data_IF_833688789199
#
_entry.id   IF_833688789199
#
_cell.length_a   1.000
_cell.length_b   1.000
_cell.length_c   1.000
_cell.angle_alpha   90.00
_cell.angle_beta   90.00
_cell.angle_gamma   90.00
#
_symmetry.space_group_name_H-M   'P 1'
#
loop_
_entity.id
_entity.type
_entity.pdbx_description
1 polymer ?
#
# COMPACT_ATOMS: atom_id res chain seq x y z
N UNK A 1 -29.54 -0.88 11.74
CA UNK A 1 -29.10 -0.22 10.52
C UNK A 1 -27.57 -1.02 10.18
N UNK A 2 -27.59 -1.44 9.08
CA UNK A 2 -26.46 -1.78 8.58
C UNK A 2 -25.48 -0.77 8.29
N UNK A 3 -25.83 1.19 8.09
CA UNK A 3 -24.59 2.22 7.96
C UNK A 3 -24.14 2.09 9.19
N UNK A 4 -24.61 1.57 10.71
CA UNK A 4 -24.01 2.51 11.78
C UNK A 4 -22.98 0.70 11.81
N UNK A 5 -23.15 -0.37 11.34
CA UNK A 5 -22.44 -1.34 11.62
C UNK A 5 -20.86 -0.80 10.88
N UNK A 6 -21.09 -0.15 9.47
CA UNK A 6 -20.10 0.14 8.61
C UNK A 6 -19.03 1.03 9.49
N UNK A 7 -19.34 1.81 10.06
CA UNK A 7 -18.53 2.55 10.91
C UNK A 7 -17.41 1.86 11.58
N UNK A 8 -16.28 2.80 11.52
CA UNK A 8 -15.45 1.96 12.43
C UNK A 8 -14.28 3.06 12.54
N UNK A 9 -14.03 3.07 13.65
CA UNK A 9 -12.89 4.72 14.57
C UNK A 9 -11.86 4.41 14.10
N UNK A 10 -11.28 5.14 13.82
CA UNK A 10 -9.47 4.92 13.56
C UNK A 10 -8.55 6.04 14.19
N UNK A 11 -7.37 5.97 14.59
CA UNK A 11 -6.50 6.89 15.65
C UNK A 11 -5.49 6.70 14.17
N UNK A 12 -5.36 8.11 13.68
CA UNK A 12 -3.88 8.46 12.77
C UNK A 12 -3.83 9.86 13.47
N UNK A 13 -1.95 9.63 13.62
CA UNK A 13 -1.19 11.00 14.19
C UNK A 13 -2.19 11.39 15.35
N UNK A 14 -2.43 10.81 16.10
CA UNK A 14 -3.18 11.27 17.47
C UNK A 14 -4.75 11.88 17.55
N UNK A 15 -5.08 11.36 15.75
CA UNK A 15 -6.37 12.32 15.65
C UNK A 15 -7.67 10.93 15.92
N UNK A 16 -8.81 11.06 16.01
CA UNK A 16 -9.93 9.91 16.00
C UNK A 16 -10.21 10.37 14.85
N UNK A 17 -10.57 9.36 13.66
CA UNK A 17 -11.84 9.70 12.50
C UNK A 17 -12.59 8.28 12.34
N UNK A 18 -13.65 8.58 11.77
CA UNK A 18 -14.86 7.82 12.08
C UNK A 18 -14.79 7.35 10.45
N UNK A 19 -14.51 6.01 10.09
CA UNK A 19 -14.79 6.30 8.27
C UNK A 19 -15.94 4.87 8.12
N UNK A 20 -15.90 4.87 7.15
CA UNK A 20 -16.77 3.83 5.96
C UNK A 20 -15.72 2.65 6.14
N UNK A 21 -16.50 1.10 6.93
CA UNK A 21 -15.74 0.46 6.38
C UNK A 21 -15.59 -0.39 5.13
N UNK A 22 -17.05 -0.56 4.56
CA UNK A 22 -17.43 -1.41 3.50
C UNK A 22 -17.62 -2.81 3.40
N UNK A 23 -18.09 -3.15 4.62
CA UNK A 23 -18.08 -4.27 4.91
C UNK A 23 -16.63 -5.09 5.69
N UNK A 24 -15.87 -4.04 5.90
CA UNK A 24 -14.51 -5.09 6.12
C UNK A 24 -13.91 -3.76 7.20
N UNK A 25 -14.10 -3.90 8.50
CA UNK A 25 -13.99 -2.94 9.23
C UNK A 25 -12.05 -3.59 9.76
N UNK A 26 -11.78 -4.94 9.56
CA UNK A 26 -10.56 -5.24 10.07
C UNK A 26 -9.52 -4.61 9.17
N UNK A 27 -9.93 -4.60 7.76
CA UNK A 27 -9.26 -4.66 6.88
C UNK A 27 -8.78 -2.50 6.80
N UNK A 28 -9.90 -1.62 6.83
CA UNK A 28 -9.73 -0.59 7.19
C UNK A 28 -8.88 0.14 8.48
N UNK A 29 -8.53 -1.10 9.48
CA UNK A 29 -8.16 -0.72 10.54
C UNK A 29 -6.80 -1.04 10.52
N UNK A 30 -6.73 -1.97 9.89
CA UNK A 30 -5.16 -2.14 9.30
C UNK A 30 -4.26 -1.20 8.45
N UNK A 31 -5.18 -0.45 7.46
CA UNK A 31 -5.33 0.56 6.57
C UNK A 31 -4.60 1.76 7.77
N UNK A 32 -5.64 2.14 8.40
CA UNK A 32 -5.29 3.28 9.39
C UNK A 32 -4.19 3.25 10.35
N UNK A 33 -3.54 1.79 10.43
CA UNK A 33 -2.70 1.57 11.29
C UNK A 33 -0.99 2.02 10.83
N UNK A 34 -1.44 1.45 9.33
CA UNK A 34 -0.35 1.33 8.47
C UNK A 34 -0.04 3.08 8.31
N UNK A 35 -1.01 3.87 7.82
CA UNK A 35 -1.12 5.63 7.98
C UNK A 35 -0.36 6.00 8.69
N UNK A 36 -0.93 6.07 10.03
CA UNK A 36 -0.31 6.24 11.28
C UNK A 36 1.43 5.87 11.34
N UNK A 37 1.50 5.06 11.56
CA UNK A 37 3.07 4.52 11.82
C UNK A 37 3.62 5.68 10.52
N UNK A 38 3.46 5.27 8.79
CA UNK A 38 4.30 6.37 8.00
C UNK A 38 4.19 7.50 8.55
N UNK A 39 3.74 8.19 9.24
CA UNK A 39 2.72 9.63 9.47
C UNK A 39 4.28 9.55 10.69
N UNK A 40 3.95 8.56 11.34
CA UNK A 40 4.97 8.97 12.44
C UNK A 40 6.97 8.63 12.61
N UNK A 41 6.85 7.92 10.97
CA UNK A 41 8.21 8.06 10.59
C UNK A 41 8.51 9.37 10.14
N UNK A 42 7.49 9.97 8.87
CA UNK A 42 7.50 11.17 8.10
C UNK A 42 8.34 12.48 9.00
N UNK A 43 7.17 12.04 10.01
CA UNK A 43 7.32 13.60 11.32
C UNK A 43 8.98 13.37 11.89
N UNK A 44 9.47 12.25 12.07
CA UNK A 44 10.68 11.87 12.70
C UNK A 44 11.77 12.37 11.43
N UNK A 45 11.95 11.51 10.13
CA UNK A 45 12.82 12.07 9.26
C UNK A 45 12.94 13.39 8.89
N UNK A 46 11.83 13.94 8.77
CA UNK A 46 11.42 15.02 8.23
C UNK A 46 11.72 16.55 9.56
N UNK A 47 11.21 16.35 10.49
CA UNK A 47 11.32 17.05 11.36
C UNK A 47 9.74 17.90 11.80
N UNK A 48 9.09 17.79 10.51
CA UNK A 48 7.99 18.10 11.04
C UNK A 48 7.14 17.71 11.46
N UNK A 49 6.14 18.87 12.54
CA UNK A 49 5.47 18.29 13.25
C UNK A 49 3.72 19.10 13.15
N UNK A 50 3.51 19.60 12.28
CA UNK A 50 2.54 19.62 11.96
C UNK A 50 1.60 18.94 11.27
N UNK A 51 0.24 18.32 11.17
CA UNK A 51 0.10 17.37 11.13
C UNK A 51 -0.28 17.32 9.44
N UNK A 52 -0.82 18.74 9.00
CA UNK A 52 -1.11 18.25 7.79
C UNK A 52 0.07 18.50 6.58
N UNK A 53 0.99 19.05 7.14
CA UNK A 53 2.74 19.24 6.39
C UNK A 53 3.00 17.65 6.54
N UNK A 54 2.91 16.70 7.71
CA UNK A 54 3.59 15.30 7.76
C UNK A 54 2.36 14.54 7.17
N UNK A 55 1.38 14.81 7.16
CA UNK A 55 0.02 13.94 5.84
C UNK A 55 0.41 14.64 4.28
N UNK A 56 0.81 15.68 4.17
CA UNK A 56 0.54 15.68 2.72
C UNK A 56 2.31 15.07 2.45
N UNK A 57 3.66 14.95 2.83
CA UNK A 57 4.73 14.43 2.79
C UNK A 57 4.17 12.95 3.12
N UNK A 58 3.34 12.42 3.76
CA UNK A 58 3.17 11.06 4.15
C UNK A 58 2.64 10.83 2.60
N UNK A 59 1.21 11.47 1.85
CA UNK A 59 0.46 11.01 0.80
C UNK A 59 1.49 11.01 -0.38
N UNK A 60 2.71 12.36 -0.28
CA UNK A 60 3.27 11.60 -1.46
C UNK A 60 4.46 10.77 -1.57
N UNK A 61 4.67 10.37 -0.64
CA UNK A 61 5.28 9.11 -0.32
C UNK A 61 4.69 7.41 -0.61
N UNK A 62 3.14 7.86 -0.66
CA UNK A 62 2.56 6.63 -0.51
C UNK A 62 2.45 6.88 -1.85
N UNK A 63 1.88 7.97 -2.96
CA UNK A 63 1.77 8.20 -3.97
C UNK A 63 3.10 7.50 -5.17
N UNK A 64 3.92 7.79 -4.43
CA UNK A 64 5.29 7.32 -5.12
C UNK A 64 5.53 5.97 -5.14
N UNK A 65 4.91 5.36 -3.99
CA UNK A 65 5.27 4.04 -3.74
C UNK A 65 4.12 3.57 -4.76
N UNK A 66 2.67 3.57 -4.47
CA UNK A 66 1.86 3.47 -5.48
C UNK A 66 2.39 3.12 -6.80
N UNK A 67 3.67 4.46 -7.31
CA UNK A 67 3.52 4.50 -8.86
C UNK A 67 4.40 2.88 -9.16
N UNK A 68 5.57 3.02 -8.34
CA UNK A 68 6.36 2.47 -8.52
C UNK A 68 5.93 0.50 -8.57
N UNK A 69 4.76 0.95 -7.66
CA UNK A 69 4.06 -0.84 -7.60
C UNK A 69 3.48 -1.17 -8.96
N UNK A 70 2.80 -0.31 -9.14
CA UNK A 70 2.01 -0.29 -10.37
C UNK A 70 2.92 -0.43 -11.37
N UNK A 71 4.65 0.12 -11.65
CA UNK A 71 5.63 -0.21 -13.20
C UNK A 71 5.42 -1.44 -12.70
N UNK A 72 5.98 -1.93 -11.26
CA UNK A 72 6.54 -3.24 -11.89
C UNK A 72 5.33 -4.40 -11.65
N UNK A 73 4.04 -4.06 -11.70
CA UNK A 73 2.86 -5.09 -12.09
C UNK A 73 2.88 -4.74 -13.44
N UNK A 74 2.95 -3.49 -14.22
CA UNK A 74 3.06 -3.59 -15.66
C UNK A 74 4.06 -4.36 -16.41
N UNK A 75 5.34 -4.21 -15.64
CA UNK A 75 6.24 -4.63 -16.18
C UNK A 75 6.34 -6.55 -16.32
N UNK A 76 5.69 -6.84 -14.70
CA UNK A 76 5.90 -8.19 -15.43
C UNK A 76 4.60 -8.61 -15.65
N UNK A 77 3.65 -7.69 -15.92
CA UNK A 77 2.33 -8.39 -17.32
C UNK A 77 2.91 -8.52 -18.83
N UNK A 78 3.91 -7.42 -18.98
CA UNK A 78 4.45 -7.21 -20.19
C UNK A 78 5.42 -8.69 -20.48
N UNK A 79 5.84 -9.11 -19.56
CA UNK A 79 6.88 -9.81 -19.34
C UNK A 79 5.77 -11.24 -19.76
N UNK A 80 5.34 -11.82 -19.31
CA UNK A 80 4.29 -12.62 -19.21
C UNK A 80 3.70 -12.48 -20.51
N UNK A 81 3.00 -11.64 -21.14
CA UNK A 81 2.90 -11.43 -22.86
C UNK A 81 3.92 -11.87 -23.52
N UNK A 82 5.14 -11.12 -23.00
CA UNK A 82 6.06 -11.23 -24.23
C UNK A 82 6.46 -12.93 -23.87
N UNK A 83 6.52 -13.59 -23.45
CA UNK A 83 7.23 -14.79 -22.92
C UNK A 83 6.13 -15.45 -23.46
N UNK A 84 4.95 -15.44 -24.32
CA UNK A 84 3.68 -16.33 -24.84
C UNK A 84 4.12 -16.92 -25.73
N UNK A 85 5.24 -17.10 -26.32
CA UNK A 85 5.98 -18.08 -27.74
C UNK A 85 5.77 -19.26 -26.59
N UNK A 86 6.44 -19.28 -25.24
CA UNK A 86 6.40 -20.51 -24.83
C UNK A 86 6.22 -20.55 -23.13
N UNK A 87 4.93 -21.80 -23.33
CA UNK A 87 4.65 -21.32 -21.52
C UNK A 87 5.55 -22.12 -20.42
N UNK A 88 6.56 -22.73 -20.78
CA UNK A 88 7.47 -23.13 -20.53
C UNK A 88 8.39 -22.47 -20.04
N UNK A 89 9.01 -21.38 -20.94
CA UNK A 89 9.64 -20.12 -20.47
C UNK A 89 9.06 -19.34 -19.88
N UNK A 90 7.60 -18.86 -19.89
CA UNK A 90 7.21 -17.86 -18.87
C UNK A 90 6.94 -17.93 -17.77
N UNK A 91 6.76 -19.80 -17.51
CA UNK A 91 6.97 -20.48 -16.19
C UNK A 91 7.91 -20.38 -15.72
N UNK A 92 9.32 -20.57 -16.14
CA UNK A 92 10.59 -20.07 -16.02
C UNK A 92 10.95 -18.74 -15.54
N UNK A 93 10.68 -18.20 -16.44
CA UNK A 93 10.88 -16.44 -15.87
C UNK A 93 9.65 -15.89 -14.47
N UNK A 94 8.56 -16.56 -14.32
CA UNK A 94 7.95 -16.02 -13.25
C UNK A 94 8.92 -16.87 -12.18
N UNK A 95 8.74 -17.94 -11.94
CA UNK A 95 9.63 -18.81 -10.73
C UNK A 95 11.23 -17.87 -10.53
N UNK A 96 11.77 -16.96 -11.49
CA UNK A 96 12.87 -16.71 -11.29
C UNK A 96 12.57 -14.92 -10.11
N UNK A 97 11.94 -14.81 -10.95
CA UNK A 97 11.75 -12.93 -10.81
C UNK A 97 10.88 -13.57 -8.94
N UNK A 98 10.26 -14.68 -8.86
CA UNK A 98 10.04 -14.95 -7.65
C UNK A 98 10.52 -15.32 -6.48
N UNK A 99 11.89 -16.18 -7.29
CA UNK A 99 12.71 -16.58 -6.14
C UNK A 99 13.20 -15.54 -5.78
N UNK A 100 13.69 -14.23 -6.93
CA UNK A 100 14.75 -13.13 -6.83
C UNK A 100 14.11 -12.31 -5.76
N UNK A 101 12.34 -11.88 -5.75
CA UNK A 101 11.83 -11.20 -5.23
C UNK A 101 11.46 -12.22 -3.33
N UNK A 102 11.61 -13.27 -3.18
CA UNK A 102 11.71 -13.71 -1.72
C UNK A 102 12.91 -13.88 -1.36
N UNK A 103 14.17 -13.40 -2.12
CA UNK A 103 15.48 -13.75 -1.30
C UNK A 103 16.19 -14.85 -1.47
N UNK A 104 15.54 -15.66 -2.81
CA UNK A 104 16.84 -16.88 -2.86
C UNK A 104 17.35 -16.77 -3.73
#
# INVERSE_FOLDING_TARGET
MAEKADLVHVEIFGQTYTVKAGGDPAYVEKLAASVDQQMKEVSRASGAVDSLRVAVLTALNLADECARLRREAEEARRESRSAGTGVDDRVARLARKLGAALGE
#
